data_IF_403335505601
#
_entry.id   IF_403335505601
#
_cell.length_a   1.000
_cell.length_b   1.000
_cell.length_c   1.000
_cell.angle_alpha   90.00
_cell.angle_beta   90.00
_cell.angle_gamma   90.00
#
_symmetry.space_group_name_H-M   'P 1'
#
loop_
_entity.id
_entity.type
_entity.pdbx_description
1 polymer ?
#
# COMPACT_ATOMS: atom_id res chain seq x y z
N UNK A 1 -15.68 9.30 18.94
CA UNK A 1 -14.42 9.63 18.46
C UNK A 1 -14.39 10.66 17.09
N UNK A 2 -13.90 11.76 17.46
CA UNK A 2 -14.19 13.14 16.69
C UNK A 2 -13.55 13.18 15.60
N UNK A 3 -13.54 12.62 14.31
CA UNK A 3 -12.44 13.03 13.45
C UNK A 3 -12.68 14.45 12.81
N UNK A 4 -12.16 15.07 13.42
CA UNK A 4 -12.29 16.82 12.93
C UNK A 4 -11.16 16.78 11.82
N UNK A 5 -11.48 16.65 10.68
CA UNK A 5 -10.35 16.60 9.42
C UNK A 5 -10.06 18.02 8.87
N UNK A 6 -9.70 19.13 9.72
CA UNK A 6 -9.22 20.45 9.49
C UNK A 6 -8.10 20.09 8.22
N UNK A 7 -8.85 19.75 6.70
CA UNK A 7 -8.28 19.88 5.43
C UNK A 7 -7.69 21.34 5.01
N UNK A 8 -7.58 22.15 6.00
CA UNK A 8 -7.25 23.25 5.86
C UNK A 8 -5.91 23.83 6.71
N UNK A 9 -5.13 24.15 5.68
CA UNK A 9 -3.73 24.47 6.38
C UNK A 9 -2.76 23.70 6.41
N UNK A 10 -2.49 22.32 5.86
CA UNK A 10 -0.92 21.45 6.14
C UNK A 10 -0.46 22.43 4.92
N UNK A 11 0.43 23.26 5.23
CA UNK A 11 1.87 23.69 4.00
C UNK A 11 2.88 22.04 4.06
N UNK A 12 3.65 22.64 3.50
CA UNK A 12 4.79 21.19 2.88
C UNK A 12 5.50 21.86 3.93
N UNK A 13 6.18 20.05 4.50
CA UNK A 13 7.33 20.44 5.64
C UNK A 13 8.37 21.02 5.60
N UNK A 14 8.35 22.32 6.30
CA UNK A 14 9.08 23.36 6.13
C UNK A 14 10.83 23.17 5.95
N UNK A 15 10.77 22.03 7.08
CA UNK A 15 12.68 21.52 7.16
C UNK A 15 12.60 20.66 5.95
N UNK A 16 12.23 20.49 5.33
CA UNK A 16 12.72 20.41 3.52
C UNK A 16 13.27 21.40 2.63
N UNK A 17 14.09 21.44 3.04
CA UNK A 17 14.60 23.35 2.54
C UNK A 17 14.69 22.25 0.89
N UNK A 18 14.53 23.61 0.40
CA UNK A 18 14.03 23.68 -1.24
C UNK A 18 15.60 23.27 -2.18
N UNK A 19 16.57 23.29 -1.27
CA UNK A 19 17.91 23.34 -2.44
C UNK A 19 18.43 21.81 -2.81
N UNK A 20 17.94 20.51 -1.84
CA UNK A 20 18.53 19.51 -2.63
C UNK A 20 17.43 18.46 -2.01
N UNK A 21 16.56 17.32 -3.08
CA UNK A 21 15.77 16.53 -2.94
C UNK A 21 16.39 15.42 -3.14
N UNK A 22 16.97 14.16 -2.42
CA UNK A 22 17.55 13.04 -2.58
C UNK A 22 16.66 11.96 -2.92
N UNK A 23 16.30 11.79 -4.04
CA UNK A 23 15.11 10.59 -4.17
C UNK A 23 16.24 9.01 -4.66
N UNK A 24 17.39 9.11 -3.99
CA UNK A 24 18.24 7.87 -4.21
C UNK A 24 18.27 7.60 -3.16
N UNK A 25 19.30 8.06 -1.87
CA UNK A 25 20.56 7.89 -0.98
C UNK A 25 19.52 8.10 0.80
N UNK A 26 18.28 9.02 0.42
CA UNK A 26 17.84 9.83 1.77
C UNK A 26 16.56 8.88 1.85
N UNK A 27 16.52 7.75 2.82
CA UNK A 27 15.30 6.90 3.13
C UNK A 27 13.98 8.11 3.49
N UNK A 28 14.34 8.76 4.27
CA UNK A 28 13.15 10.34 5.09
C UNK A 28 12.95 10.77 3.44
N UNK A 29 13.78 11.52 2.33
CA UNK A 29 13.31 12.20 1.73
C UNK A 29 12.53 11.63 0.79
N UNK A 30 12.95 10.13 -0.05
CA UNK A 30 11.60 9.58 -0.42
C UNK A 30 10.13 9.46 0.27
N UNK A 31 10.71 8.88 1.77
CA UNK A 31 9.43 8.66 2.33
C UNK A 31 8.26 9.99 2.31
N UNK A 32 9.24 11.30 2.96
CA UNK A 32 8.30 12.66 2.71
C UNK A 32 7.95 12.86 1.20
N UNK A 33 8.62 12.79 0.43
CA UNK A 33 8.03 13.47 -1.26
C UNK A 33 6.99 12.17 -1.75
N UNK A 34 6.98 11.20 -1.08
CA UNK A 34 6.06 10.63 -1.70
C UNK A 34 4.92 10.44 -1.01
N UNK A 35 4.66 10.84 0.44
CA UNK A 35 4.04 11.13 1.21
C UNK A 35 2.83 12.16 1.10
N UNK A 36 4.33 13.32 0.57
CA UNK A 36 3.63 14.51 -0.07
C UNK A 36 2.68 14.28 -1.39
N UNK A 37 3.14 13.75 -2.59
CA UNK A 37 2.21 12.87 -3.35
C UNK A 37 1.34 12.64 -3.15
N UNK A 38 1.05 11.31 -2.49
CA UNK A 38 -0.09 10.86 -1.66
C UNK A 38 -1.11 12.38 -1.29
N UNK A 39 -0.25 13.18 -0.50
CA UNK A 39 -1.34 13.74 0.40
C UNK A 39 -2.02 15.01 -1.13
N UNK A 40 -1.38 15.53 -2.18
CA UNK A 40 -2.01 15.98 -3.49
C UNK A 40 -2.95 15.21 -3.79
N UNK A 41 -3.25 13.72 -3.93
CA UNK A 41 -3.84 13.40 -4.39
C UNK A 41 -4.86 13.42 -3.58
N UNK A 42 -5.28 13.63 -2.20
CA UNK A 42 -6.22 13.65 -1.35
C UNK A 42 -6.99 15.29 -1.24
N UNK A 43 -5.86 15.63 -1.66
CA UNK A 43 -5.88 17.30 -2.27
C UNK A 43 -6.67 17.84 -3.45
N UNK A 44 -6.42 17.05 -4.64
CA UNK A 44 -6.93 16.85 -5.84
C UNK A 44 -8.44 16.63 -5.94
N UNK A 45 -8.86 15.63 -4.68
CA UNK A 45 -10.37 15.01 -4.33
C UNK A 45 -11.10 16.26 -3.69
N UNK A 46 -10.07 17.07 -2.73
CA UNK A 46 -11.09 18.21 -2.29
C UNK A 46 -11.25 19.19 -3.15
N UNK A 47 -10.19 19.49 -3.70
CA UNK A 47 -11.05 20.76 -5.61
C UNK A 47 -11.21 20.20 -6.45
N UNK A 48 -11.89 18.55 -6.23
CA UNK A 48 -13.07 18.45 -7.41
C UNK A 48 -14.01 18.40 -6.07
N UNK A 49 -14.50 18.49 -5.11
CA UNK A 49 -15.54 18.38 -4.40
C UNK A 49 -15.99 20.14 -4.13
N UNK A 50 -14.64 20.57 -3.90
CA UNK A 50 -14.84 22.06 -3.37
C UNK A 50 -15.05 23.41 -5.56
N UNK A 51 -15.32 22.39 -6.32
CA UNK A 51 -15.21 22.88 -7.83
C UNK A 51 -13.81 24.00 -7.70
N UNK A 52 -12.52 23.15 -7.46
CA UNK A 52 -11.65 24.22 -8.04
C UNK A 52 -10.45 23.46 -8.59
N UNK A 53 -10.95 22.12 -9.13
CA UNK A 53 -9.96 21.60 -9.75
C UNK A 53 -9.92 22.14 -11.03
N UNK A 54 -8.29 22.17 -12.19
CA UNK A 54 -8.36 22.89 -12.94
C UNK A 54 -8.29 24.73 -13.15
N UNK A 55 -8.98 24.89 -12.06
CA UNK A 55 -8.90 26.48 -11.35
C UNK A 55 -7.69 27.10 -10.72
N UNK A 56 -7.15 28.26 -11.16
CA UNK A 56 -5.99 29.35 -10.52
C UNK A 56 -6.24 29.13 -8.83
N UNK A 57 -7.58 28.57 -8.67
CA UNK A 57 -7.32 28.26 -6.92
C UNK A 57 -7.22 26.56 -6.37
N UNK A 58 -6.77 26.56 -7.37
CA UNK A 58 -6.40 24.41 -7.05
C UNK A 58 -5.06 24.59 -5.98
N UNK A 59 -5.31 23.74 -5.26
CA UNK A 59 -4.44 23.70 -4.42
C UNK A 59 -3.54 22.43 -4.56
N UNK A 60 -4.22 21.56 -5.12
CA UNK A 60 -3.48 20.00 -5.16
C UNK A 60 -1.90 20.55 -5.84
N UNK A 61 -1.76 21.54 -7.10
CA UNK A 61 -0.49 21.38 -7.60
C UNK A 61 0.57 21.64 -6.99
N UNK A 62 0.92 22.49 -5.91
CA UNK A 62 1.75 22.70 -4.85
C UNK A 62 2.31 21.41 -3.90
N UNK A 63 1.62 20.11 -4.23
CA UNK A 63 2.24 19.18 -3.24
C UNK A 63 3.21 18.21 -4.20
N UNK A 64 2.92 18.41 -5.90
CA UNK A 64 3.87 17.33 -6.53
C UNK A 64 5.02 18.75 -7.43
N UNK A 65 4.80 20.03 -7.68
CA UNK A 65 5.78 20.94 -8.70
C UNK A 65 6.69 21.61 -7.68
N UNK A 66 6.66 21.56 -6.65
CA UNK A 66 7.72 21.70 -5.49
C UNK A 66 8.53 20.63 -5.64
N UNK A 67 8.64 19.29 -6.31
CA UNK A 67 10.01 18.36 -6.10
C UNK A 67 10.06 18.25 -7.77
N UNK A 68 9.72 19.22 -8.63
CA UNK A 68 9.51 18.78 -9.88
C UNK A 68 9.11 17.66 -10.68
N UNK A 69 7.15 17.45 -10.37
CA UNK A 69 6.55 16.81 -10.63
C UNK A 69 5.08 17.44 -11.19
N UNK A 70 4.80 16.78 -12.52
CA UNK A 70 3.50 17.49 -12.93
C UNK A 70 2.53 16.56 -12.93
N UNK A 71 0.81 17.21 -12.84
CA UNK A 71 -0.13 15.92 -13.17
C UNK A 71 -0.04 15.35 -14.51
N UNK A 72 0.04 14.35 -14.94
CA UNK A 72 0.13 13.78 -16.17
C UNK A 72 -1.37 12.63 -16.41
N UNK A 73 -1.95 12.35 -15.32
CA UNK A 73 -3.19 11.53 -15.61
C UNK A 73 -4.03 11.49 -13.99
N UNK A 74 -5.25 12.10 -13.92
CA UNK A 74 -6.26 11.47 -13.19
C UNK A 74 -6.67 10.31 -12.81
N UNK A 75 -6.71 9.43 -11.69
CA UNK A 75 -7.14 8.85 -11.55
C UNK A 75 -8.51 8.42 -10.02
N UNK A 76 -9.35 8.14 -11.75
CA UNK A 76 -10.88 8.73 -10.76
C UNK A 76 -11.83 7.27 -11.24
N UNK A 77 -12.88 7.09 -10.46
CA UNK A 77 -13.78 5.95 -10.30
C UNK A 77 -15.14 6.22 -10.57
N UNK A 78 -16.44 6.08 -11.36
CA UNK A 78 -17.75 5.82 -11.45
C UNK A 78 -18.01 4.73 -11.18
N UNK A 79 -18.00 4.23 -9.56
CA UNK A 79 -18.39 3.18 -8.70
C UNK A 79 -20.22 2.80 -8.84
N UNK A 80 -20.54 2.02 -9.87
CA UNK A 80 -21.99 1.56 -9.65
C UNK A 80 -22.23 0.57 -8.55
N UNK A 81 -21.50 0.61 -7.61
CA UNK A 81 -21.72 -0.13 -6.10
C UNK A 81 -22.81 0.34 -6.10
N UNK A 82 -23.70 -0.46 -4.87
CA UNK A 82 -24.86 0.41 -4.73
C UNK A 82 -24.25 1.03 -3.38
N UNK A 83 -23.15 1.29 -2.71
CA UNK A 83 -22.99 2.08 -1.64
C UNK A 83 -22.62 3.19 -2.02
N UNK A 84 -21.71 3.28 -3.67
CA UNK A 84 -21.39 4.32 -4.22
C UNK A 84 -22.96 5.29 -4.85
N UNK A 85 -23.74 4.16 -5.64
CA UNK A 85 -24.77 4.78 -5.46
C UNK A 85 -25.83 5.77 -4.85
N UNK A 86 -25.61 5.63 -3.62
CA UNK A 86 -26.35 6.62 -2.51
C UNK A 86 -26.32 7.54 -2.04
N UNK A 87 -25.87 8.24 -3.61
CA UNK A 87 -26.03 9.75 -3.15
C UNK A 87 -27.48 9.89 -3.57
N UNK A 88 -28.79 9.98 -2.69
CA UNK A 88 -30.11 10.38 -3.00
C UNK A 88 -29.90 12.33 -2.98
N UNK A 89 -29.17 12.77 -3.84
CA UNK A 89 -28.80 14.20 -4.14
C UNK A 89 -28.49 13.93 -6.03
N UNK A 90 -29.94 13.92 -6.18
CA UNK A 90 -30.29 14.53 -7.71
C UNK A 90 -29.00 15.94 -8.32
N UNK A 91 -28.20 15.43 -8.90
CA UNK A 91 -26.99 16.55 -9.74
C UNK A 91 -25.96 16.48 -9.31
N UNK A 92 -25.84 15.92 -8.01
CA UNK A 92 -24.44 15.36 -7.52
C UNK A 92 -23.21 14.80 -8.41
N UNK A 93 -22.26 14.88 -8.74
CA UNK A 93 -21.27 14.34 -9.61
C UNK A 93 -20.82 13.15 -8.91
N UNK A 94 -21.20 11.54 -9.77
CA UNK A 94 -20.97 10.51 -8.95
C UNK A 94 -19.75 9.88 -9.02
N UNK A 95 -18.79 10.72 -9.59
CA UNK A 95 -17.41 9.75 -9.68
C UNK A 95 -16.44 10.51 -8.29
N UNK A 96 -15.32 10.29 -8.13
CA UNK A 96 -14.63 10.25 -7.23
C UNK A 96 -12.84 10.01 -7.62
N UNK A 97 -12.24 10.98 -7.64
CA UNK A 97 -10.67 10.63 -7.76
C UNK A 97 -10.22 9.77 -6.64
N UNK A 98 -9.72 9.27 -6.71
CA UNK A 98 -8.45 8.29 -5.81
C UNK A 98 -7.53 7.97 -5.94
N UNK A 99 -6.62 8.82 -7.24
CA UNK A 99 -5.39 8.69 -7.09
C UNK A 99 -4.63 9.88 -8.38
N UNK A 100 -3.40 10.04 -8.90
CA UNK A 100 -3.18 10.62 -9.63
C UNK A 100 -1.72 10.02 -10.47
N UNK A 101 -1.26 10.01 -11.50
CA UNK A 101 -0.02 10.15 -12.53
C UNK A 101 0.30 10.81 -12.24
N UNK A 102 1.63 11.07 -11.95
CA UNK A 102 2.73 12.26 -11.79
C UNK A 102 3.65 12.17 -12.47
N UNK A 103 4.07 12.66 -13.53
CA UNK A 103 5.31 12.99 -14.21
C UNK A 103 6.65 13.57 -13.88
N UNK A 104 7.37 13.12 -13.87
CA UNK A 104 8.74 14.04 -13.40
C UNK A 104 9.28 14.87 -14.94
N UNK A 105 9.58 16.04 -14.18
CA UNK A 105 9.67 17.16 -15.48
C UNK A 105 11.02 17.57 -15.44
N UNK A 106 11.89 16.82 -16.23
CA UNK A 106 13.30 17.22 -16.61
C UNK A 106 13.38 18.91 -16.35
N UNK A 107 14.17 19.29 -15.40
CA UNK A 107 14.26 20.91 -15.59
C UNK A 107 15.06 21.34 -16.49
N UNK A 108 14.98 21.96 -17.74
CA UNK A 108 15.89 22.39 -19.08
C UNK A 108 16.65 23.29 -18.78
N UNK A 109 16.49 24.06 -17.35
CA UNK A 109 17.13 25.81 -17.52
C UNK A 109 17.66 25.46 -15.86
N UNK A 110 18.07 24.42 -15.00
CA UNK A 110 18.89 24.53 -13.92
C UNK A 110 19.61 24.07 -14.35
N UNK A 111 21.23 24.83 -14.60
CA UNK A 111 22.21 24.90 -14.96
C UNK A 111 23.25 23.79 -13.65
N UNK A 112 23.28 22.75 -13.82
CA UNK A 112 24.12 22.02 -12.36
C UNK A 112 23.12 21.42 -11.31
N UNK A 113 22.19 20.29 -11.82
CA UNK A 113 22.18 19.34 -11.18
C UNK A 113 21.46 18.49 -11.60
N UNK A 114 21.33 17.68 -12.43
CA UNK A 114 20.71 16.35 -12.59
C UNK A 114 20.17 15.94 -11.86
N UNK A 115 18.68 16.01 -11.11
CA UNK A 115 18.48 14.49 -10.00
C UNK A 115 18.12 13.58 -11.22
N UNK A 116 19.52 13.22 -11.24
CA UNK A 116 19.52 12.01 -11.46
C UNK A 116 19.20 10.18 -11.43
N UNK A 117 18.60 10.45 -10.79
CA UNK A 117 17.90 9.48 -9.79
C UNK A 117 16.12 9.65 -9.61
N UNK A 118 15.37 10.93 -9.72
CA UNK A 118 14.37 10.77 -9.64
C UNK A 118 13.29 9.87 -10.58
N UNK A 119 12.17 8.82 -10.19
CA UNK A 119 11.46 8.18 -10.93
C UNK A 119 10.98 9.45 -12.24
N UNK A 120 10.77 8.74 -12.97
CA UNK A 120 9.92 8.93 -14.17
C UNK A 120 8.76 9.44 -14.05
N UNK A 121 8.35 8.40 -13.11
CA UNK A 121 6.52 8.53 -12.51
C UNK A 121 6.33 8.00 -11.20
N UNK A 122 5.46 8.78 -10.38
CA UNK A 122 5.00 8.52 -9.46
C UNK A 122 3.56 8.48 -9.10
N UNK A 123 3.20 7.22 -8.80
CA UNK A 123 1.64 6.65 -8.77
C UNK A 123 0.90 6.92 -7.72
N UNK A 124 0.05 8.03 -7.25
CA UNK A 124 -0.19 8.32 -5.96
C UNK A 124 -1.53 7.58 -5.37
N UNK A 125 -2.08 7.34 -4.48
CA UNK A 125 -3.71 6.63 -4.41
C UNK A 125 -4.04 6.95 -2.96
N UNK A 126 -4.81 8.06 -2.78
CA UNK A 126 -5.51 8.84 -1.66
C UNK A 126 -5.83 7.20 -0.85
N UNK A 127 -6.47 7.30 0.08
CA UNK A 127 -6.93 6.89 1.11
C UNK A 127 -8.63 7.26 1.31
N UNK A 128 -9.09 6.51 2.39
CA UNK A 128 -9.99 7.33 2.77
C UNK A 128 -10.56 8.75 3.16
N UNK A 129 -11.41 9.62 2.21
CA UNK A 129 -11.83 11.12 2.66
C UNK A 129 -12.38 11.66 3.90
N UNK A 130 -13.45 10.53 4.42
CA UNK A 130 -13.75 10.72 5.61
C UNK A 130 -14.51 9.33 5.75
N UNK A 131 -14.92 8.73 7.17
CA UNK A 131 -15.54 7.82 7.33
C UNK A 131 -16.97 7.55 6.75
N UNK A 132 -17.32 9.41 6.55
CA UNK A 132 -18.50 8.94 5.79
C UNK A 132 -19.21 9.40 4.28
N UNK A 133 -18.09 9.39 3.46
CA UNK A 133 -17.56 8.86 2.41
C UNK A 133 -18.20 7.46 1.60
N UNK A 134 -19.08 6.96 1.71
CA UNK A 134 -19.77 5.85 1.83
C UNK A 134 -19.27 5.08 0.20
N UNK A 135 -18.23 5.44 -0.59
CA UNK A 135 -17.84 4.44 -1.43
C UNK A 135 -16.81 4.23 -0.78
N UNK A 136 -16.00 5.06 -0.22
CA UNK A 136 -14.58 4.47 0.40
C UNK A 136 -14.37 3.34 1.75
N UNK A 137 -15.96 4.06 2.28
CA UNK A 137 -16.13 2.90 3.54
C UNK A 137 -16.23 1.24 2.86
N UNK A 138 -17.31 1.62 1.27
CA UNK A 138 -17.72 0.21 0.75
C UNK A 138 -16.29 -0.34 0.71
N UNK A 139 -15.18 -0.10 0.04
CA UNK A 139 -13.83 0.22 -0.62
C UNK A 139 -13.23 -0.77 0.96
N UNK A 140 -13.60 0.03 2.22
CA UNK A 140 -12.54 -0.68 3.05
C UNK A 140 -13.22 -2.02 3.87
N UNK A 141 -14.89 -2.00 3.51
CA UNK A 141 -15.69 -3.63 3.94
C UNK A 141 -14.80 -4.44 3.03
N UNK A 142 -15.33 -4.44 1.87
CA UNK A 142 -14.44 -5.11 0.61
C UNK A 142 -13.09 -5.68 1.19
N UNK A 143 -12.36 -4.63 1.75
CA UNK A 143 -11.35 -4.96 1.89
C UNK A 143 -11.08 -5.75 2.75
N UNK A 144 -11.49 -5.91 3.63
CA UNK A 144 -11.64 -6.90 5.50
C UNK A 144 -12.24 -7.84 4.65
N UNK A 145 -13.18 -8.17 4.06
CA UNK A 145 -13.83 -9.09 3.24
C UNK A 145 -12.96 -10.00 2.01
N UNK A 146 -11.34 -9.35 1.83
CA UNK A 146 -10.65 -10.20 1.11
C UNK A 146 -11.24 -10.16 -0.77
N UNK A 147 -12.72 -9.14 -0.91
CA UNK A 147 -13.17 -8.93 -1.81
C UNK A 147 -12.66 -8.13 -3.06
N UNK A 148 -11.47 -7.09 -2.84
CA UNK A 148 -11.15 -5.85 -2.85
C UNK A 148 -11.25 -5.97 -5.01
N UNK A 149 -11.17 -7.20 -5.43
CA UNK A 149 -11.23 -7.59 -6.72
C UNK A 149 -12.38 -6.45 -7.11
N UNK A 150 -13.46 -6.70 -6.35
CA UNK A 150 -14.65 -6.39 -7.02
C UNK A 150 -14.74 -4.76 -7.04
N UNK A 151 -13.95 -4.48 -6.39
CA UNK A 151 -13.82 -3.09 -6.85
C UNK A 151 -13.09 -2.66 -7.49
N UNK A 152 -14.12 -1.43 -8.69
CA UNK A 152 -13.54 -1.32 -10.19
C UNK A 152 -12.43 -0.26 -10.08
N UNK A 153 -11.92 0.28 -8.65
CA UNK A 153 -10.53 1.18 -8.11
C UNK A 153 -9.27 0.58 -8.64
N UNK A 154 -9.52 -1.28 -7.97
CA UNK A 154 -8.10 -1.80 -7.97
C UNK A 154 -8.02 -2.35 -9.17
N UNK A 155 -8.76 -2.90 -10.50
CA UNK A 155 -9.44 -3.08 -11.95
C UNK A 155 -8.42 -2.13 -12.38
N UNK A 156 -8.93 -0.79 -12.40
CA UNK A 156 -8.70 0.20 -13.34
C UNK A 156 -7.43 0.79 -12.93
N UNK A 157 -6.58 0.99 -11.51
CA UNK A 157 -5.74 0.98 -11.26
C UNK A 157 -4.24 0.04 -11.52
N UNK A 158 -4.64 -1.17 -11.65
CA UNK A 158 -3.89 -2.11 -12.31
C UNK A 158 -3.56 -1.74 -14.25
N UNK A 159 -4.81 -1.56 -14.50
CA UNK A 159 -5.10 -1.04 -16.16
C UNK A 159 -3.95 -0.34 -16.22
N UNK A 160 -4.23 0.62 -15.69
CA UNK A 160 -3.57 2.09 -15.99
C UNK A 160 -2.03 2.27 -15.60
N UNK A 161 -1.45 1.70 -14.21
CA UNK A 161 0.07 1.45 -14.35
C UNK A 161 0.61 0.17 -15.40
N UNK A 162 0.21 -0.71 -16.18
CA UNK A 162 0.01 -1.09 -16.71
C UNK A 162 0.13 -0.96 -18.30
N UNK A 163 -0.73 0.35 -18.47
CA UNK A 163 -0.62 1.02 -19.79
C UNK A 163 0.49 2.01 -19.54
N UNK A 164 0.48 2.70 -18.61
CA UNK A 164 1.88 3.30 -18.08
C UNK A 164 3.14 2.53 -18.51
N UNK A 165 3.48 1.26 -17.77
CA UNK A 165 4.35 0.14 -18.44
C UNK A 165 5.01 -0.03 -19.56
N UNK A 166 3.69 -0.14 -20.35
CA UNK A 166 3.84 -0.50 -21.89
C UNK A 166 4.17 1.08 -22.81
N UNK A 167 3.79 2.08 -22.15
CA UNK A 167 4.36 3.66 -22.84
C UNK A 167 5.62 3.69 -22.39
N UNK A 168 6.24 3.17 -21.48
CA UNK A 168 7.62 3.21 -21.19
C UNK A 168 8.56 2.35 -21.42
N UNK A 169 8.18 1.08 -21.99
CA UNK A 169 8.78 -0.09 -23.03
C UNK A 169 9.23 0.20 -23.81
N UNK A 170 7.98 0.81 -24.78
CA UNK A 170 7.88 1.24 -26.15
C UNK A 170 8.87 2.21 -26.72
N UNK A 171 9.16 2.76 -25.71
CA UNK A 171 10.45 4.07 -25.48
C UNK A 171 11.46 4.25 -25.08
N UNK A 172 11.85 2.87 -24.42
CA UNK A 172 13.22 2.65 -23.93
C UNK A 172 13.86 1.08 -24.20
N UNK A 173 13.22 0.71 -25.68
CA UNK A 173 13.86 -0.18 -26.21
C UNK A 173 15.07 0.18 -26.58
N UNK A 174 15.38 1.56 -27.06
CA UNK A 174 16.72 1.78 -27.12
C UNK A 174 18.11 2.49 -26.64
N UNK A 175 17.28 2.40 -24.91
CA UNK A 175 18.33 2.84 -24.56
C UNK A 175 19.19 2.38 -22.92
N UNK A 176 18.70 0.98 -23.12
CA UNK A 176 18.89 -0.04 -21.71
C UNK A 176 18.38 0.64 -20.40
N UNK A 177 18.09 0.77 -20.15
CA UNK A 177 17.54 1.51 -19.03
C UNK A 177 16.67 0.09 -18.19
N UNK A 178 16.53 0.09 -16.89
CA UNK A 178 15.52 -0.82 -16.09
C UNK A 178 14.14 -0.22 -16.03
N UNK A 179 12.91 -0.71 -16.67
CA UNK A 179 11.97 0.20 -16.88
C UNK A 179 11.42 -0.20 -15.49
N UNK A 180 11.33 -1.12 -14.72
CA UNK A 180 10.60 -1.00 -13.34
C UNK A 180 11.33 0.20 -12.47
N UNK A 181 12.24 0.86 -12.68
CA UNK A 181 12.86 1.32 -11.67
C UNK A 181 12.15 3.06 -11.94
N UNK A 182 11.46 3.08 -13.39
CA UNK A 182 10.83 4.80 -13.64
C UNK A 182 9.71 4.70 -12.97
N UNK A 183 9.21 4.28 -12.21
CA UNK A 183 7.17 4.00 -11.86
C UNK A 183 7.68 4.01 -10.27
N UNK A 184 7.15 4.79 -9.19
CA UNK A 184 7.32 4.19 -7.96
C UNK A 184 5.45 4.60 -7.37
N UNK A 185 5.28 3.20 -6.72
CA UNK A 185 3.64 3.14 -6.77
C UNK A 185 3.73 3.75 -5.04
N UNK A 186 2.78 4.28 -4.55
CA UNK A 186 2.77 5.28 -2.88
C UNK A 186 1.07 5.03 -2.92
N UNK A 187 0.60 4.86 -1.60
CA UNK A 187 -0.62 4.88 -0.89
C UNK A 187 -0.77 4.62 0.11
N UNK A 188 -1.79 5.50 0.72
CA UNK A 188 -1.84 5.71 2.18
C UNK A 188 -3.58 5.21 2.50
N UNK A 189 -3.51 4.21 4.16
CA UNK A 189 -4.57 3.84 3.87
C UNK A 189 -5.56 2.91 2.86
N UNK A 190 -6.77 3.35 2.61
CA UNK A 190 -6.82 2.41 1.56
C UNK A 190 -6.46 2.73 0.01
N UNK A 191 -5.41 3.52 -0.15
CA UNK A 191 -4.95 3.62 -1.16
C UNK A 191 -3.26 2.95 -1.05
N UNK A 192 -2.95 3.08 0.21
CA UNK A 192 -2.20 1.73 0.15
C UNK A 192 -2.20 0.34 0.38
N UNK A 193 -3.59 -0.13 0.32
CA UNK A 193 -4.11 -1.12 -0.11
C UNK A 193 -4.32 -1.42 -1.43
N UNK A 194 -4.35 -0.29 -2.40
CA UNK A 194 -4.77 -0.33 -4.14
C UNK A 194 -3.27 -0.70 -4.37
N UNK A 195 -2.14 0.42 -3.53
CA UNK A 195 -0.59 0.79 -4.36
C UNK A 195 0.06 -1.27 -4.33
N UNK A 196 -0.80 -1.71 -2.84
CA UNK A 196 -0.28 -3.15 -2.70
C UNK A 196 -0.69 -3.95 -3.57
N UNK A 197 -2.05 -3.75 -3.74
CA UNK A 197 -2.36 -4.51 -4.58
C UNK A 197 -1.93 -4.94 -6.56
N UNK A 198 -1.50 -3.15 -6.86
CA UNK A 198 -0.75 -2.93 -8.10
C UNK A 198 -0.14 -3.85 -7.99
N UNK A 199 1.19 -2.80 -6.89
CA UNK A 199 2.63 -3.58 -7.37
C UNK A 199 2.97 -5.15 -7.09
N UNK A 200 1.73 -5.92 -6.21
CA UNK A 200 1.59 -7.46 -6.26
C UNK A 200 1.19 -7.80 -7.77
N UNK A 201 0.40 -7.51 -8.65
CA UNK A 201 0.26 -7.47 -9.57
C UNK A 201 1.26 -7.76 -11.09
N UNK A 202 1.92 -6.76 -10.78
CA UNK A 202 2.82 -6.22 -11.56
C UNK A 202 4.00 -6.94 -11.46
N UNK A 203 4.43 -7.35 -9.96
CA UNK A 203 5.34 -8.18 -10.05
C UNK A 203 5.22 -10.04 -10.28
N UNK A 204 3.51 -10.44 -10.32
CA UNK A 204 3.09 -11.62 -10.55
C UNK A 204 2.85 -11.85 -12.08
N UNK A 205 2.21 -10.66 -12.93
CA UNK A 205 1.61 -10.73 -13.99
C UNK A 205 2.83 -10.42 -14.94
N UNK A 206 3.86 -9.51 -14.50
CA UNK A 206 4.90 -8.91 -15.37
C UNK A 206 5.91 -8.78 -15.04
N UNK A 207 6.03 -9.58 -13.81
CA UNK A 207 7.76 -9.93 -13.71
C UNK A 207 8.66 -8.00 -13.35
N UNK A 208 7.83 -7.29 -13.04
CA UNK A 208 8.09 -5.97 -12.74
C UNK A 208 8.02 -5.47 -11.70
N UNK A 209 9.25 -5.74 -10.57
CA UNK A 209 9.86 -5.46 -9.13
C UNK A 209 9.52 -3.47 -9.10
N UNK A 210 8.37 -3.09 -8.93
CA UNK A 210 8.40 -1.58 -8.87
C UNK A 210 8.60 -1.14 -7.13
N UNK A 211 9.28 -0.33 -7.16
CA UNK A 211 9.03 0.69 -5.39
C UNK A 211 7.97 1.11 -5.38
N UNK A 212 7.69 0.92 -4.26
CA UNK A 212 6.30 0.74 -3.47
C UNK A 212 5.99 1.17 -1.96
N UNK A 213 5.69 2.19 -1.87
CA UNK A 213 5.97 3.07 -0.60
C UNK A 213 4.24 2.99 0.49
N UNK A 214 4.30 2.23 1.23
CA UNK A 214 2.43 1.99 2.10
C UNK A 214 2.38 2.72 3.26
N UNK A 215 1.47 3.71 3.31
CA UNK A 215 1.35 4.18 4.18
C UNK A 215 0.17 3.33 5.75
N UNK A 216 0.49 3.10 6.36
CA UNK A 216 -0.41 2.49 6.98
C UNK A 216 -1.83 1.72 6.25
N UNK A 217 -1.05 1.11 5.54
CA UNK A 217 -2.44 -0.08 4.90
C UNK A 217 -3.19 -0.68 6.02
N UNK A 218 -4.34 -1.09 5.86
CA UNK A 218 -5.64 -1.95 6.20
C UNK A 218 -5.12 -3.55 6.62
N UNK A 219 -4.46 -3.89 7.59
CA UNK A 219 -4.12 -5.30 7.97
C UNK A 219 -4.96 -5.21 9.32
N UNK A 220 -5.97 -5.87 9.26
CA UNK A 220 -6.91 -6.25 10.72
C UNK A 220 -6.22 -7.50 11.46
N UNK A 221 -5.18 -7.81 12.59
CA UNK A 221 -4.90 -8.56 13.49
C UNK A 221 -5.90 -9.10 14.83
N UNK A 222 -5.63 -10.23 15.14
CA UNK A 222 -6.53 -10.68 15.98
C UNK A 222 -5.76 -9.81 17.56
N UNK A 223 -4.57 -9.23 17.50
CA UNK A 223 -4.05 -8.79 18.59
C UNK A 223 -4.82 -7.89 18.97
N UNK A 224 -5.29 -6.71 18.89
CA UNK A 224 -6.38 -5.82 19.61
C UNK A 224 -7.17 -6.63 20.13
N UNK A 225 -7.78 -7.65 19.95
CA UNK A 225 -8.43 -8.40 20.56
C UNK A 225 -8.17 -9.52 22.29
N UNK A 226 -6.49 -10.10 21.71
CA UNK A 226 -6.07 -10.68 22.53
C UNK A 226 -5.39 -9.49 23.79
N UNK A 227 -5.29 -8.41 23.10
CA UNK A 227 -5.10 -7.10 24.60
C UNK A 227 -5.77 -7.09 25.25
N UNK A 228 -7.38 -6.85 24.59
CA UNK A 228 -8.67 -6.65 25.13
C UNK A 228 -8.59 -7.76 26.33
N UNK A 229 -8.59 -8.79 26.19
CA UNK A 229 -8.32 -10.31 26.56
C UNK A 229 -7.39 -10.13 27.73
N UNK A 230 -6.31 -9.30 27.77
CA UNK A 230 -5.54 -9.64 28.47
C UNK A 230 -4.27 -10.58 28.67
N UNK A 231 -4.72 -11.40 27.18
CA UNK A 231 -3.59 -12.44 27.01
C UNK A 231 -2.17 -12.00 27.31
N UNK A 232 -1.33 -13.18 27.95
CA UNK A 232 -0.11 -13.13 28.56
C UNK A 232 0.69 -12.87 27.12
N UNK A 233 2.06 -12.39 26.63
CA UNK A 233 2.45 -12.35 25.23
C UNK A 233 3.03 -14.06 25.51
N UNK A 234 3.87 -14.86 26.17
CA UNK A 234 3.46 -16.06 26.51
C UNK A 234 2.79 -17.38 25.80
N UNK A 235 1.81 -16.66 25.96
CA UNK A 235 0.57 -17.60 25.55
C UNK A 235 0.30 -17.02 24.24
N UNK A 236 -0.08 -15.86 23.85
CA UNK A 236 0.14 -15.48 22.32
C UNK A 236 1.02 -16.13 21.84
N UNK A 237 2.28 -16.14 21.59
CA UNK A 237 2.98 -17.17 21.28
C UNK A 237 2.82 -18.12 21.21
N UNK A 238 2.50 -19.12 22.52
CA UNK A 238 2.21 -20.20 21.56
C UNK A 238 1.02 -20.49 21.43
N UNK A 239 0.09 -20.05 21.00
CA UNK A 239 -1.63 -19.66 20.02
C UNK A 239 -0.66 -19.54 18.81
N UNK A 240 -0.43 -18.96 18.27
CA UNK A 240 0.00 -18.62 16.96
C UNK A 240 1.14 -19.34 16.30
N UNK A 241 1.96 -20.22 17.29
CA UNK A 241 2.71 -21.56 16.66
C UNK A 241 2.21 -22.67 16.70
N UNK A 242 0.76 -23.04 17.56
CA UNK A 242 -0.87 -24.02 17.15
C UNK A 242 -0.62 -23.76 16.54
N UNK A 243 -1.33 -22.48 15.45
CA UNK A 243 -2.01 -22.01 14.67
C UNK A 243 -1.27 -22.33 13.36
N UNK A 244 0.17 -21.85 13.30
CA UNK A 244 0.72 -21.81 12.35
C UNK A 244 1.46 -23.63 11.91
N UNK A 245 1.56 -24.81 12.94
CA UNK A 245 1.92 -26.09 13.17
C UNK A 245 0.49 -26.44 12.46
N UNK A 246 -0.50 -26.20 12.87
CA UNK A 246 -2.31 -26.65 12.24
C UNK A 246 -2.36 -26.10 10.56
N UNK A 247 -2.17 -24.77 10.68
CA UNK A 247 -2.01 -24.31 8.94
C UNK A 247 -1.01 -25.16 8.13
N UNK A 248 0.10 -25.39 8.53
CA UNK A 248 1.12 -26.45 8.06
C UNK A 248 0.65 -28.03 7.76
N UNK A 249 -0.21 -28.30 8.57
CA UNK A 249 -0.38 -29.52 8.83
C UNK A 249 -1.77 -29.72 7.78
N UNK A 250 -2.66 -28.81 8.02
CA UNK A 250 -3.51 -28.84 6.75
C UNK A 250 -3.16 -28.65 5.44
N UNK A 251 -2.57 -27.81 5.35
CA UNK A 251 -1.90 -27.71 3.41
C UNK A 251 -0.97 -28.80 3.41
N UNK A 252 -0.58 -29.80 3.80
CA UNK A 252 -0.35 -31.24 3.67
C UNK A 252 -0.86 -31.88 3.32
N UNK A 253 -2.91 -31.99 3.42
CA UNK A 253 -3.51 -32.57 3.22
C UNK A 253 -4.02 -32.88 1.96
N UNK A 254 -4.53 -33.47 0.97
CA UNK A 254 -4.57 -33.46 -0.32
C UNK A 254 -5.36 -33.11 -0.81
N UNK A 255 -6.28 -32.39 -0.22
CA UNK A 255 -7.25 -31.58 -0.61
C UNK A 255 -7.13 -30.26 -0.85
N UNK A 256 -6.43 -30.02 0.14
CA UNK A 256 -5.17 -28.68 0.15
C UNK A 256 -3.66 -28.17 -0.47
N UNK A 257 -3.44 -29.25 -0.82
CA UNK A 257 -2.16 -29.20 -1.69
C UNK A 257 -1.70 -28.16 -2.84
N UNK A 258 -2.74 -28.44 -3.85
CA UNK A 258 -3.05 -27.53 -4.99
C UNK A 258 -2.57 -25.74 -4.45
N UNK A 259 -3.70 -25.86 -3.42
CA UNK A 259 -3.61 -24.22 -2.27
C UNK A 259 -2.25 -24.30 -2.15
N UNK A 260 -1.45 -24.97 -1.47
CA UNK A 260 -0.30 -25.07 -0.83
C UNK A 260 0.98 -24.62 -1.97
N UNK A 261 0.84 -24.93 -2.71
CA UNK A 261 1.93 -24.80 -4.03
C UNK A 261 1.10 -23.37 -4.76
N UNK A 262 0.39 -23.45 -5.02
CA UNK A 262 -0.10 -22.20 -5.63
C UNK A 262 -0.02 -21.01 -5.02
N UNK A 263 0.43 -21.10 -3.61
CA UNK A 263 0.96 -19.94 -2.42
C UNK A 263 2.96 -20.20 -2.48
N UNK A 264 3.29 -21.19 -2.38
CA UNK A 264 4.61 -21.35 -2.58
C UNK A 264 5.19 -20.71 -3.93
N UNK A 265 4.49 -20.90 -5.08
CA UNK A 265 4.63 -20.45 -6.35
C UNK A 265 4.36 -18.78 -6.49
N UNK A 266 3.61 -18.57 -5.57
CA UNK A 266 3.11 -17.08 -5.64
C UNK A 266 4.36 -15.86 -4.04
N UNK A 267 4.45 -16.68 -3.59
CA UNK A 267 5.61 -16.22 -2.64
C UNK A 267 6.93 -16.07 -3.01
N UNK A 268 7.86 -16.92 -3.80
CA UNK A 268 8.74 -17.25 -4.63
C UNK A 268 8.44 -16.13 -5.63
N UNK A 269 7.47 -15.79 -6.51
CA UNK A 269 7.63 -14.71 -7.31
C UNK A 269 7.12 -13.91 -6.74
N UNK A 270 7.07 -12.93 -5.51
CA UNK A 270 7.17 -11.69 -5.02
C UNK A 270 8.26 -11.57 -3.82
N UNK A 271 9.23 -12.92 -3.87
CA UNK A 271 10.01 -12.58 -2.77
C UNK A 271 10.95 -11.61 -3.30
N UNK A 272 11.32 -11.53 -4.41
CA UNK A 272 12.46 -10.09 -4.57
C UNK A 272 11.71 -8.57 -4.36
N UNK A 273 10.43 -8.68 -4.33
CA UNK A 273 9.39 -7.48 -3.91
C UNK A 273 9.47 -6.67 -2.71
N UNK A 274 9.86 -6.40 -2.22
CA UNK A 274 10.36 -5.34 -0.71
C UNK A 274 9.84 -4.20 -0.65
N UNK A 275 8.15 -4.23 -0.62
CA UNK A 275 7.62 -2.53 -0.46
C UNK A 275 8.62 -1.89 1.25
N UNK A 276 8.36 -0.61 0.85
CA UNK A 276 8.73 0.51 1.56
C UNK A 276 7.49 0.28 3.08
N UNK A 277 7.28 -0.25 4.18
CA UNK A 277 6.14 -0.43 4.58
C UNK A 277 5.91 0.30 6.07
N UNK A 278 5.46 1.34 6.06
CA UNK A 278 5.18 2.71 6.72
C UNK A 278 3.80 2.81 8.11
N UNK A 279 4.51 2.19 9.07
CA UNK A 279 3.09 1.64 9.94
C UNK A 279 3.32 2.00 11.55
N UNK A 280 2.15 2.73 12.10
CA UNK A 280 2.12 2.57 13.67
C UNK A 280 1.59 2.03 14.66
N UNK A 281 2.18 1.56 15.89
CA UNK A 281 2.31 0.15 16.94
C UNK A 281 1.26 0.63 17.25
N UNK A 282 0.59 1.82 17.70
CA UNK A 282 -0.39 1.81 18.30
C UNK A 282 -2.28 2.02 17.40
N UNK A 283 -2.11 1.79 16.14
CA UNK A 283 -2.94 1.93 14.93
C UNK A 283 -3.44 0.52 14.88
N UNK A 284 -4.83 0.06 15.18
CA UNK A 284 -5.40 -0.94 15.53
C UNK A 284 -5.72 -1.33 13.83
N UNK A 285 -5.63 -0.56 12.73
CA UNK A 285 -6.08 -0.66 11.65
C UNK A 285 -4.84 -1.05 10.54
N UNK A 286 -3.40 -0.60 10.83
CA UNK A 286 -2.60 -1.31 10.09
C UNK A 286 -1.42 -1.69 11.04
N UNK A 287 -1.94 -1.66 12.34
CA UNK A 287 -0.97 -2.88 13.24
C UNK A 287 -0.30 -4.71 12.80
N UNK A 288 -1.20 -5.17 12.30
CA UNK A 288 -1.35 -6.45 11.39
C UNK A 288 -0.23 -6.80 10.49
N UNK A 289 -0.02 -5.82 9.86
CA UNK A 289 1.16 -6.23 9.17
C UNK A 289 2.57 -6.08 10.39
N UNK A 290 2.47 -5.46 11.97
CA UNK A 290 3.38 -5.89 12.34
C UNK A 290 3.80 -7.37 13.23
N UNK A 291 2.46 -7.68 13.50
CA UNK A 291 2.26 -8.81 14.10
C UNK A 291 2.43 -10.39 13.16
N UNK A 292 2.21 -10.01 12.06
CA UNK A 292 2.52 -10.34 10.94
C UNK A 292 3.86 -11.19 10.65
N UNK A 293 4.42 -10.16 10.57
CA UNK A 293 5.95 -10.55 10.16
C UNK A 293 6.98 -10.38 11.51
N UNK A 294 6.66 -10.41 12.66
CA UNK A 294 7.44 -10.41 13.80
C UNK A 294 7.01 -12.02 14.05
N UNK A 295 5.49 -12.37 14.03
CA UNK A 295 5.06 -13.46 14.10
C UNK A 295 6.08 -14.84 13.00
N UNK A 296 6.14 -14.23 11.92
CA UNK A 296 6.73 -14.91 10.99
C UNK A 296 7.92 -15.56 11.41
N UNK A 297 9.04 -13.81 11.18
CA UNK A 297 10.07 -13.89 12.10
C UNK A 297 10.51 -15.15 13.46
N UNK A 298 9.31 -15.02 14.55
CA UNK A 298 9.51 -16.13 15.78
C UNK A 298 9.49 -16.65 15.21
N UNK A 299 8.72 -17.67 14.00
CA UNK A 299 8.50 -18.87 14.09
C UNK A 299 9.69 -19.56 12.69
N UNK A 300 10.35 -18.63 12.32
CA UNK A 300 11.43 -18.81 11.45
C UNK A 300 13.06 -19.26 12.42
N UNK A 301 12.94 -18.21 13.36
CA UNK A 301 14.53 -18.39 14.31
C UNK A 301 13.74 -18.73 15.72
N UNK A 302 13.14 -19.35 16.34
CA UNK A 302 11.90 -19.57 17.32
C UNK A 302 12.42 -20.68 17.76
N UNK A 303 12.75 -22.12 16.36
CA UNK A 303 13.18 -23.49 16.92
C UNK A 303 11.81 -24.16 16.52
N UNK A 304 10.70 -24.13 15.97
CA UNK A 304 9.78 -24.69 15.30
C UNK A 304 10.41 -25.48 14.11
N UNK A 305 10.35 -26.29 13.54
CA UNK A 305 10.67 -27.43 12.70
C UNK A 305 10.59 -26.40 11.37
N UNK A 306 11.56 -25.76 10.95
CA UNK A 306 12.08 -24.89 9.13
C UNK A 306 10.95 -25.45 8.63
N UNK A 307 10.16 -26.34 7.80
CA UNK A 307 9.38 -27.15 7.34
C UNK A 307 8.13 -26.35 7.61
N UNK A 308 7.88 -26.49 8.86
CA UNK A 308 6.35 -26.07 9.33
C UNK A 308 6.12 -25.00 9.36
N UNK A 309 7.95 -23.80 9.29
CA UNK A 309 7.47 -22.29 9.74
C UNK A 309 7.23 -21.62 8.41
N UNK A 310 7.77 -22.30 7.45
CA UNK A 310 7.69 -22.45 5.77
C UNK A 310 6.62 -22.12 5.24
N UNK A 311 5.60 -23.67 5.36
CA UNK A 311 4.36 -23.65 4.92
C UNK A 311 3.46 -23.02 5.99
N UNK A 312 3.57 -22.97 7.32
CA UNK A 312 2.26 -22.19 7.85
C UNK A 312 2.03 -20.90 7.66
N UNK A 313 3.34 -20.13 7.29
CA UNK A 313 3.31 -19.01 7.26
C UNK A 313 2.65 -17.95 5.65
N UNK A 314 2.75 -19.41 4.50
CA UNK A 314 2.11 -19.10 3.67
C UNK A 314 0.59 -18.88 3.55
N UNK A 315 0.19 -19.84 4.68
CA UNK A 315 -1.18 -19.89 4.49
C UNK A 315 -2.02 -19.36 5.58
N UNK A 316 -3.41 -19.00 5.14
CA UNK A 316 -4.65 -18.64 5.87
C UNK A 316 -5.67 -19.80 6.20
N UNK A 317 -6.33 -19.88 7.66
CA UNK A 317 -7.62 -20.68 7.61
C UNK A 317 -8.25 -20.62 7.30
N UNK A 318 -8.99 -19.17 6.47
CA UNK A 318 -9.98 -18.66 5.91
C UNK A 318 -9.97 -18.99 4.38
N UNK A 319 -8.75 -18.76 3.92
CA UNK A 319 -8.40 -19.34 2.33
C UNK A 319 -8.55 -20.67 2.21
N UNK A 320 -8.02 -21.04 3.17
CA UNK A 320 -8.29 -23.12 3.26
C UNK A 320 -10.08 -23.29 3.34
N UNK A 321 -10.36 -22.33 3.96
CA UNK A 321 -12.19 -22.65 4.25
C UNK A 321 -12.87 -22.06 3.04
N UNK A 322 -12.20 -21.53 2.62
CA UNK A 322 -12.78 -20.43 0.67
C UNK A 322 -12.69 -21.92 -0.18
N UNK A 323 -11.19 -22.27 -0.43
CA UNK A 323 -11.28 -23.16 -0.99
C UNK A 323 -11.81 -24.37 -1.16
N UNK A 324 -11.83 -24.54 -0.07
CA UNK A 324 -12.47 -26.37 -0.07
C UNK A 324 -14.09 -25.96 -0.15
N UNK A 325 -14.58 -24.79 -0.21
CA UNK A 325 -16.12 -24.52 -0.10
C UNK A 325 -16.20 -23.93 -2.19
N UNK A 326 -15.45 -23.83 -2.82
CA UNK A 326 -15.11 -23.17 -3.71
C UNK A 326 -15.69 -24.15 -4.39
N UNK A 327 -17.08 -24.60 -5.10
CA UNK A 327 -16.96 -25.18 -6.20
C UNK A 327 -17.04 -24.84 -7.94
N UNK A 328 -15.63 -25.05 -8.11
CA UNK A 328 -14.93 -24.70 -9.51
C UNK A 328 -15.13 -23.21 -10.22
N UNK A 329 -14.88 -22.38 -8.85
CA UNK A 329 -14.82 -21.10 -9.75
C UNK A 329 -13.53 -20.50 -10.00
N UNK A 330 -12.96 -20.66 -11.36
CA UNK A 330 -11.41 -20.25 -12.13
C UNK A 330 -11.44 -18.99 -10.95
N UNK A 331 -10.28 -18.54 -11.28
CA UNK A 331 -9.73 -17.11 -11.20
C UNK A 331 -9.71 -16.39 -9.76
N UNK A 332 -8.22 -16.26 -9.48
CA UNK A 332 -7.47 -15.06 -8.70
C UNK A 332 -8.23 -14.11 -7.59
N UNK A 333 -8.45 -15.18 -6.21
CA UNK A 333 -8.68 -14.58 -4.83
C UNK A 333 -6.83 -14.26 -4.75
N UNK A 334 -7.00 -12.92 -4.94
CA UNK A 334 -5.48 -12.41 -4.60
C UNK A 334 -5.76 -12.18 -3.11
N UNK A 335 -4.62 -13.07 -2.40
CA UNK A 335 -4.25 -12.84 -0.84
C UNK A 335 -3.08 -11.14 -0.54
N UNK A 336 -4.35 -10.36 -0.32
CA UNK A 336 -4.01 -9.17 -0.42
C UNK A 336 -2.80 -8.93 0.87
N UNK A 337 -2.91 -9.51 2.02
CA UNK A 337 -2.71 -9.08 3.15
C UNK A 337 -1.28 -10.66 3.55
N UNK A 338 -1.01 -11.36 2.22
CA UNK A 338 0.62 -12.11 3.01
C UNK A 338 1.27 -11.60 1.73
N UNK A 339 2.72 -11.24 2.74
CA UNK A 339 3.80 -10.22 2.29
C UNK A 339 4.96 -11.06 2.77
N UNK A 340 5.73 -12.04 1.59
CA UNK A 340 6.97 -12.67 1.52
C UNK A 340 8.24 -11.75 1.90
N UNK A 341 8.28 -10.45 1.46
CA UNK A 341 9.37 -9.59 2.24
C UNK A 341 8.44 -8.16 1.67
N UNK A 342 9.34 -7.57 3.13
CA UNK A 342 8.93 -5.63 3.03
C UNK A 342 10.02 -5.47 4.01
N UNK A 343 10.38 -4.07 3.82
CA UNK A 343 11.38 -3.38 5.11
C UNK A 343 9.78 -2.40 5.53
N UNK A 344 9.97 -3.16 6.97
CA UNK A 344 8.85 -2.69 8.26
C UNK A 344 9.74 -1.05 8.74
N UNK A 345 8.62 -0.08 8.30
CA UNK A 345 9.33 1.27 9.67
C UNK A 345 8.04 1.37 10.82
N UNK A 346 8.59 1.02 11.63
CA UNK A 346 7.59 1.39 12.94
C UNK A 346 7.76 2.51 13.70
N UNK A 347 7.01 3.30 14.29
CA UNK A 347 7.06 4.48 14.77
C UNK A 347 5.68 4.21 16.21
N UNK A 348 5.85 4.60 17.45
CA UNK A 348 5.13 4.40 18.40
C UNK A 348 4.76 6.25 19.21
N UNK A 349 5.68 6.75 18.02
CA UNK A 349 5.38 8.45 18.64
C UNK A 349 3.99 8.81 18.81
N UNK A 350 3.88 9.53 20.01
CA UNK A 350 2.05 9.91 19.91
C UNK A 350 1.98 10.92 19.17
N UNK A 351 0.50 10.93 18.45
CA UNK A 351 -0.21 11.76 17.60
C UNK A 351 -1.00 11.46 17.11
N UNK A 352 -1.25 11.35 15.45
CA UNK A 352 -2.06 11.04 14.52
C UNK A 352 -1.93 9.66 14.21
N UNK A 353 -2.23 8.62 14.92
CA UNK A 353 -1.68 7.55 14.63
C UNK A 353 -1.76 6.73 13.25
N UNK A 354 -2.89 6.90 13.19
CA UNK A 354 -3.14 6.74 11.32
C UNK A 354 -3.35 7.62 10.08
N UNK A 355 -2.65 8.63 10.57
CA UNK A 355 -3.07 10.04 9.72
C UNK A 355 -1.37 10.23 8.97
N UNK A 356 -1.52 9.98 7.57
CA UNK A 356 -0.52 10.60 7.19
C UNK A 356 0.38 11.59 6.84
N UNK A 357 -0.07 12.50 7.93
CA UNK A 357 0.73 14.07 8.13
C UNK A 357 1.67 13.53 8.73
N UNK A 358 2.15 12.48 9.70
CA UNK A 358 3.36 11.96 10.28
C UNK A 358 4.18 11.46 9.52
N UNK A 359 4.02 10.88 8.47
CA UNK A 359 4.72 10.46 7.84
C UNK A 359 5.63 11.96 7.09
N UNK A 360 5.76 13.05 7.42
CA UNK A 360 6.29 14.04 6.96
C UNK A 360 6.96 14.68 8.00
N UNK A 361 7.39 14.15 8.90
CA UNK A 361 7.73 14.43 10.11
C UNK A 361 9.11 13.76 9.90
N UNK A 362 10.31 14.39 10.44
CA UNK A 362 11.89 13.71 10.64
C UNK A 362 11.90 12.41 11.08
N UNK A 363 12.93 11.91 10.31
CA UNK A 363 12.82 10.56 11.01
C UNK A 363 13.47 10.04 12.55
N UNK A 364 14.36 11.61 12.98
CA UNK A 364 14.23 11.91 14.68
C UNK A 364 13.49 12.08 15.57
N UNK A 365 12.12 12.84 14.91
CA UNK A 365 11.22 13.17 15.99
C UNK A 365 9.84 11.74 15.62
N UNK A 366 10.25 10.85 14.62
CA UNK A 366 9.23 9.24 14.95
C UNK A 366 9.69 8.73 15.40
N UNK A 367 11.16 8.34 15.47
CA UNK A 367 12.18 7.43 15.86
C UNK A 367 11.99 6.30 15.12
N UNK A 368 12.38 6.51 13.55
CA UNK A 368 11.80 4.95 12.91
C UNK A 368 12.99 4.05 13.04
N UNK A 369 12.35 2.99 12.83
CA UNK A 369 13.44 1.98 13.12
C UNK A 369 13.41 1.21 11.90
N UNK A 370 13.68 0.64 10.40
CA UNK A 370 13.49 -0.12 9.65
C UNK A 370 13.94 -1.60 10.34
N UNK A 371 13.42 -2.43 9.41
CA UNK A 371 13.75 -3.65 9.72
C UNK A 371 13.43 -4.65 8.62
N UNK A 372 14.16 -4.80 7.79
CA UNK A 372 13.99 -5.73 6.27
C UNK A 372 13.38 -6.93 6.73
N UNK A 373 12.14 -8.11 6.58
CA UNK A 373 11.84 -9.24 6.08
C UNK A 373 12.10 -9.67 5.82
N UNK A 374 12.19 -10.56 5.13
CA UNK A 374 12.96 -11.05 3.65
C UNK A 374 12.47 -12.67 3.62
N UNK A 375 11.82 -13.10 2.55
CA UNK A 375 11.21 -14.73 2.31
C UNK A 375 13.01 -15.32 2.11
N UNK A 376 12.74 -16.66 3.04
CA UNK A 376 14.25 -17.40 2.90
C UNK A 376 14.59 -17.63 1.14
N UNK A 377 15.41 -17.50 0.76
CA UNK A 377 16.20 -18.18 -0.67
C UNK A 377 15.94 -16.88 -1.43
N UNK A 378 15.34 -15.76 -1.34
CA UNK A 378 15.22 -14.39 -1.88
C UNK A 378 16.69 -13.68 -2.39
#
# INVERSE_FOLDING_TARGET
>A
MVFNNDIHAAQEPQHMSRVFFNFRDSNEHRRCIVACMVRGAYVMESDRTKRRLGTRRARSPAWWESFGFRLRDVLDCDCDCVFCRNRFKFGAQRWSIYGAILEHVPAAAAGEFRSQAAPRYIVAFRGTMSPSHRGDTHANVELLLNRQHACRRFFDARRKVGELLDSIVYYDYDYGRSTAAAIWLAGHSLGGSIALDVGRHMMTERRCNLPTFLFNPPQVSVAPLLNALRVPDVARRFLFRISYTVKAKLGAVTALRPLERKMEELFETLAPWAPELYVHERDIICRGFIDYFEQRQNMLVGGSSSHVALHGTKLSLRDMLLFLHAENKEGNQVQPHLLPSARLWKTSVQGHRHGLQQWLEPDWILNLSPRLYSYPGA
#
